data_IF_928111303580
#
_entry.id   IF_928111303580
#
_cell.length_a   1.000
_cell.length_b   1.000
_cell.length_c   1.000
_cell.angle_alpha   90.00
_cell.angle_beta   90.00
_cell.angle_gamma   90.00
#
_symmetry.space_group_name_H-M   'P 1'
#
loop_
_entity.id
_entity.type
_entity.pdbx_description
1 polymer ?
#
# COMPACT_ATOMS: atom_id res chain seq x y z
N UNK A 1 6.63 35.71 -1.59
CA UNK A 1 4.68 36.13 -1.22
C UNK A 1 4.58 36.66 -2.69
N UNK A 2 4.13 36.05 -3.28
CA UNK A 2 3.61 36.54 -4.63
C UNK A 2 2.47 37.12 -4.40
N UNK A 3 2.39 38.17 -5.35
CA UNK A 3 0.88 39.09 -5.66
C UNK A 3 0.19 38.31 -6.19
N UNK A 4 -0.51 37.49 -6.02
CA UNK A 4 -1.48 36.78 -6.93
C UNK A 4 -3.00 37.33 -6.04
N UNK A 5 -4.17 37.94 -6.60
CA UNK A 5 -4.99 38.50 -5.93
C UNK A 5 -5.29 39.91 -5.55
N UNK A 6 -5.57 40.75 -6.23
CA UNK A 6 -6.56 42.25 -5.79
C UNK A 6 -7.73 42.13 -7.20
N UNK A 7 -7.92 41.90 -8.30
CA UNK A 7 -9.03 41.92 -8.98
C UNK A 7 -9.89 41.01 -9.00
N UNK A 8 -9.64 39.46 -8.74
CA UNK A 8 -10.40 38.83 -8.35
C UNK A 8 -10.88 38.63 -7.38
N UNK A 9 -10.52 38.88 -6.24
CA UNK A 9 -11.20 38.52 -5.03
C UNK A 9 -12.07 39.81 -4.97
N UNK A 10 -12.17 40.90 -5.66
CA UNK A 10 -12.97 42.19 -5.42
C UNK A 10 -14.09 41.41 -6.87
N UNK A 11 -13.99 40.68 -7.28
CA UNK A 11 -14.66 40.37 -8.39
C UNK A 11 -15.68 39.44 -7.72
N UNK A 12 -15.32 38.25 -6.92
CA UNK A 12 -15.76 37.49 -6.20
C UNK A 12 -16.50 38.08 -5.30
N UNK A 13 -16.49 39.27 -4.32
CA UNK A 13 -17.32 39.52 -3.58
C UNK A 13 -18.57 40.38 -4.44
N UNK A 14 -18.54 41.28 -5.85
CA UNK A 14 -19.51 40.81 -6.64
C UNK A 14 -20.55 40.02 -6.49
N UNK A 15 -20.27 39.04 -6.55
CA UNK A 15 -20.62 37.77 -7.04
C UNK A 15 -21.78 37.54 -5.78
N UNK A 16 -20.94 37.18 -4.53
CA UNK A 16 -21.80 37.24 -3.30
C UNK A 16 -22.95 38.55 -2.95
N UNK A 17 -22.58 39.80 -3.08
CA UNK A 17 -23.47 40.39 -3.04
C UNK A 17 -24.41 40.49 -3.54
N UNK A 18 -24.73 39.87 -5.46
CA UNK A 18 -25.61 39.55 -5.89
C UNK A 18 -26.32 38.35 -5.88
N UNK A 19 -25.62 37.08 -5.01
CA UNK A 19 -26.29 35.78 -4.69
C UNK A 19 -27.32 36.13 -3.59
N UNK A 20 -27.67 36.98 -2.88
CA UNK A 20 -28.85 37.21 -2.10
C UNK A 20 -29.86 37.76 -2.68
N UNK A 21 -29.37 38.31 -4.12
CA UNK A 21 -31.02 39.08 -4.80
C UNK A 21 -31.44 37.45 -5.69
N UNK A 22 -33.00 38.09 -5.45
CA UNK A 22 -34.23 36.69 -5.86
C UNK A 22 -34.03 37.18 -7.50
N UNK A 23 -32.84 37.78 -7.93
CA UNK A 23 -32.79 37.85 -9.67
C UNK A 23 -31.12 36.91 -9.68
N UNK A 24 -30.86 36.66 -8.83
CA UNK A 24 -28.85 35.95 -9.17
C UNK A 24 -29.19 34.22 -9.78
N UNK A 25 -29.22 34.41 -10.90
CA UNK A 25 -28.68 33.69 -12.37
C UNK A 25 -27.40 32.94 -12.21
N UNK A 26 -26.35 32.18 -12.14
CA UNK A 26 -25.18 31.80 -12.42
C UNK A 26 -25.21 30.47 -12.77
N UNK A 27 -25.62 31.09 -14.32
CA UNK A 27 -25.22 29.27 -15.31
C UNK A 27 -24.01 28.32 -15.58
N UNK A 28 -23.61 27.69 -15.51
CA UNK A 28 -22.35 27.02 -15.66
C UNK A 28 -21.67 27.62 -16.96
N UNK A 29 -22.17 28.01 -17.72
CA UNK A 29 -21.51 28.70 -18.76
C UNK A 29 -20.98 30.24 -18.47
N UNK A 30 -21.89 31.24 -17.90
CA UNK A 30 -21.77 32.05 -17.06
C UNK A 30 -20.60 32.34 -16.13
N UNK A 31 -20.75 30.70 -15.45
CA UNK A 31 -19.60 30.98 -14.66
C UNK A 31 -18.16 30.49 -15.08
N UNK A 32 -17.66 29.33 -16.24
CA UNK A 32 -16.76 28.88 -17.18
C UNK A 32 -16.11 30.68 -17.08
N UNK A 33 -16.96 30.98 -18.29
CA UNK A 33 -16.63 32.50 -19.09
C UNK A 33 -16.00 33.33 -17.75
N UNK A 34 -16.40 33.49 -16.94
CA UNK A 34 -15.91 34.75 -15.62
C UNK A 34 -15.56 34.17 -14.18
N UNK A 35 -15.10 33.11 -14.06
CA UNK A 35 -14.37 32.49 -13.82
C UNK A 35 -12.85 32.21 -14.07
N UNK A 36 -13.02 31.92 -15.56
CA UNK A 36 -11.86 30.88 -15.97
C UNK A 36 -12.05 29.48 -15.81
N UNK A 37 -12.66 28.69 -15.06
CA UNK A 37 -12.86 27.80 -14.52
C UNK A 37 -12.71 26.36 -15.75
N UNK A 38 -11.80 26.04 -14.59
CA UNK A 38 -11.13 24.71 -16.02
C UNK A 38 -11.57 23.00 -15.46
N UNK A 39 -12.02 23.04 -16.06
CA UNK A 39 -12.34 20.91 -15.85
C UNK A 39 -13.95 21.44 -15.86
N UNK A 40 -14.81 22.19 -16.60
CA UNK A 40 -16.10 22.15 -16.78
C UNK A 40 -16.18 22.74 -17.89
N UNK A 41 -17.04 22.28 -18.85
CA UNK A 41 -17.26 22.14 -20.32
C UNK A 41 -19.47 22.90 -20.14
N UNK A 42 -19.53 23.76 -20.97
CA UNK A 42 -21.16 24.10 -21.10
C UNK A 42 -21.15 23.57 -22.71
N UNK A 43 -21.88 23.27 -23.22
CA UNK A 43 -22.52 22.92 -24.78
C UNK A 43 -23.65 23.19 -24.85
N UNK A 44 -24.21 24.63 -26.18
CA UNK A 44 -25.66 24.20 -26.44
C UNK A 44 -25.53 23.84 -27.35
N UNK A 45 -26.91 23.30 -27.95
CA UNK A 45 -27.29 22.06 -29.16
C UNK A 45 -28.08 21.14 -28.69
N UNK A 46 -28.62 20.09 -29.60
CA UNK A 46 -28.85 18.62 -29.46
C UNK A 46 -28.33 17.70 -28.97
N UNK A 47 -27.01 17.62 -28.54
CA UNK A 47 -26.27 17.00 -27.73
C UNK A 47 -25.11 17.98 -26.80
N UNK A 48 -25.90 18.93 -26.42
CA UNK A 48 -25.03 19.53 -25.09
C UNK A 48 -25.82 19.15 -23.96
N UNK A 49 -25.00 19.92 -23.08
CA UNK A 49 -24.72 19.42 -21.16
C UNK A 49 -23.90 20.62 -20.82
N UNK A 50 -23.46 20.08 -19.42
CA UNK A 50 -22.60 20.36 -18.18
C UNK A 50 -21.97 18.94 -18.28
N UNK A 51 -20.85 19.34 -18.60
CA UNK A 51 -19.85 18.23 -17.51
C UNK A 51 -18.70 18.34 -17.32
N UNK A 52 -18.16 17.55 -16.87
CA UNK A 52 -17.06 18.23 -15.97
C UNK A 52 -15.75 17.19 -15.31
N UNK A 53 -14.93 17.43 -15.28
CA UNK A 53 -13.87 16.31 -14.74
C UNK A 53 -13.99 15.61 -13.82
N UNK A 54 -13.77 14.20 -13.51
CA UNK A 54 -14.56 12.84 -12.88
C UNK A 54 -14.45 13.79 -11.47
N UNK A 55 -12.74 13.85 -10.93
CA UNK A 55 -13.40 14.66 -9.45
C UNK A 55 -14.49 15.88 -9.31
N UNK A 56 -14.18 16.66 -10.55
CA UNK A 56 -15.02 17.88 -9.81
C UNK A 56 -16.66 17.15 -10.19
N UNK A 57 -16.90 16.39 -11.03
CA UNK A 57 -18.53 15.52 -11.08
C UNK A 57 -18.78 14.49 -10.01
N UNK A 58 -17.50 14.03 -9.16
CA UNK A 58 -17.80 13.22 -8.18
C UNK A 58 -17.85 13.73 -6.86
N UNK A 59 -17.21 15.05 -6.35
CA UNK A 59 -17.37 16.29 -5.43
C UNK A 59 -19.19 16.69 -5.80
N UNK A 60 -19.54 16.85 -6.77
CA UNK A 60 -20.97 17.71 -7.03
C UNK A 60 -22.13 16.58 -6.90
N UNK A 61 -21.61 15.25 -7.18
CA UNK A 61 -22.41 14.23 -7.56
C UNK A 61 -22.64 13.90 -5.75
N UNK A 62 -21.31 14.16 -4.59
CA UNK A 62 -21.56 13.78 -3.21
C UNK A 62 -22.43 15.00 -2.35
N UNK A 63 -22.53 15.92 -3.06
CA UNK A 63 -23.03 16.92 -2.49
C UNK A 63 -24.74 17.26 -2.49
N UNK A 64 -24.77 16.80 -3.76
CA UNK A 64 -26.65 16.55 -3.85
C UNK A 64 -26.85 15.13 -3.37
N UNK A 65 -26.01 13.96 -3.51
CA UNK A 65 -26.35 13.33 -2.85
C UNK A 65 -25.83 12.53 -1.86
N UNK A 66 -26.36 12.35 -0.96
CA UNK A 66 -25.41 11.76 0.80
C UNK A 66 -24.87 10.32 0.35
N UNK A 67 -26.24 9.44 -0.01
CA UNK A 67 -25.63 8.21 -0.50
C UNK A 67 -24.63 7.76 -1.46
N UNK A 68 -24.30 8.75 -2.12
CA UNK A 68 -22.91 8.58 -3.09
C UNK A 68 -22.09 9.06 -2.09
N UNK A 69 -21.87 10.16 -1.62
CA UNK A 69 -21.07 9.86 -0.77
C UNK A 69 -20.40 8.82 0.35
N UNK A 70 -21.84 8.17 0.85
CA UNK A 70 -21.11 7.38 2.00
C UNK A 70 -21.12 6.44 1.50
N UNK A 71 -20.87 5.61 -0.14
CA UNK A 71 -20.65 5.31 -0.79
C UNK A 71 -19.00 5.07 -0.85
N UNK A 72 -18.76 6.29 -1.14
CA UNK A 72 -17.02 6.53 -1.70
C UNK A 72 -16.68 6.09 -0.39
N UNK A 73 -16.93 6.96 1.26
CA UNK A 73 -16.21 6.37 2.29
C UNK A 73 -16.28 5.15 2.68
N UNK A 74 -17.28 4.33 2.37
CA UNK A 74 -17.20 2.85 2.31
C UNK A 74 -16.27 1.84 1.82
N UNK A 75 -15.55 2.30 0.44
CA UNK A 75 -14.96 1.81 -0.40
C UNK A 75 -13.67 2.37 -0.39
N UNK A 76 -13.52 3.47 0.14
CA UNK A 76 -12.30 3.47 0.78
C UNK A 76 -11.65 3.00 2.07
N UNK A 77 -12.52 3.38 3.09
CA UNK A 77 -12.08 1.91 4.26
C UNK A 77 -12.29 0.69 4.12
N UNK A 78 -12.61 -0.11 2.90
CA UNK A 78 -12.42 -1.32 2.54
C UNK A 78 -10.39 -1.27 1.50
N UNK A 79 -10.96 -0.73 0.73
CA UNK A 79 -9.38 -0.65 0.06
C UNK A 79 -8.20 -0.26 1.21
N UNK A 80 -8.66 0.22 2.38
CA UNK A 80 -7.85 0.46 3.45
C UNK A 80 -7.73 -0.57 4.61
N UNK A 81 -8.64 -1.49 4.50
CA UNK A 81 -8.68 -3.06 5.25
C UNK A 81 -7.65 -3.57 4.04
N UNK A 82 -8.28 -3.56 3.07
CA UNK A 82 -7.35 -4.48 2.30
C UNK A 82 -5.75 -4.17 1.73
N UNK A 83 -5.54 -3.23 1.97
CA UNK A 83 -4.02 -2.90 2.02
C UNK A 83 -3.65 -3.46 3.39
N UNK A 84 -3.89 -3.04 4.44
CA UNK A 84 -3.41 -3.19 5.80
C UNK A 84 -2.97 -4.70 5.96
N UNK A 85 -4.50 -5.48 5.18
CA UNK A 85 -4.11 -6.72 5.32
C UNK A 85 -2.95 -7.61 4.16
N UNK A 86 -3.01 -7.14 3.31
CA UNK A 86 -1.97 -7.69 2.87
C UNK A 86 -0.45 -7.06 3.40
N UNK A 87 -0.37 -5.96 3.56
CA UNK A 87 1.08 -5.43 4.22
C UNK A 87 1.56 -6.45 5.64
N UNK A 88 0.25 -6.58 6.54
CA UNK A 88 0.51 -7.58 7.58
C UNK A 88 0.69 -9.20 7.27
N UNK A 89 0.63 -9.66 6.18
CA UNK A 89 0.26 -11.06 5.54
C UNK A 89 1.61 -11.44 5.48
N UNK A 90 2.74 -10.75 4.83
CA UNK A 90 4.18 -10.78 4.88
C UNK A 90 5.29 -10.38 5.92
N UNK A 91 4.68 -10.13 7.12
CA UNK A 91 4.98 -9.90 8.28
C UNK A 91 4.81 -10.91 8.92
N UNK A 92 3.89 -11.04 9.11
CA UNK A 92 3.08 -12.43 9.96
C UNK A 92 3.91 -13.61 9.19
N UNK A 93 3.86 -13.58 8.01
CA UNK A 93 4.45 -14.87 7.26
C UNK A 93 5.87 -15.16 7.77
N UNK A 94 7.04 -14.06 7.32
CA UNK A 94 8.01 -14.27 7.86
C UNK A 94 8.75 -14.81 9.35
N UNK A 95 7.28 -13.78 10.27
CA UNK A 95 7.54 -14.04 11.53
C UNK A 95 6.98 -15.58 11.85
N UNK A 96 6.40 -16.21 11.12
CA UNK A 96 5.88 -17.75 11.36
C UNK A 96 7.28 -18.72 10.83
N UNK A 97 7.95 -18.22 9.83
CA UNK A 97 8.87 -18.76 9.17
C UNK A 97 10.05 -18.72 9.91
N UNK A 98 10.31 -17.86 10.98
CA UNK A 98 11.43 -17.51 11.12
C UNK A 98 11.06 -18.31 12.80
N UNK A 99 9.82 -18.36 13.30
CA UNK A 99 9.83 -19.26 14.80
C UNK A 99 10.26 -21.20 13.86
N UNK A 100 9.21 -21.04 12.72
CA UNK A 100 9.29 -22.68 12.87
C UNK A 100 11.27 -22.78 12.64
N UNK A 101 11.95 -21.89 11.70
CA UNK A 101 13.24 -22.64 12.18
C UNK A 101 14.07 -22.65 13.39
N UNK A 102 13.38 -21.67 13.99
CA UNK A 102 14.42 -21.64 15.44
C UNK A 102 13.90 -22.99 15.96
N UNK A 103 12.51 -23.28 16.29
CA UNK A 103 11.95 -24.33 16.28
C UNK A 103 13.16 -25.69 16.10
N UNK A 104 13.15 -25.49 14.41
CA UNK A 104 13.74 -26.75 13.80
C UNK A 104 15.11 -26.96 14.56
N UNK A 105 15.77 -25.88 14.34
CA UNK A 105 17.27 -26.16 14.79
C UNK A 105 17.42 -25.88 16.49
N UNK A 106 16.39 -25.43 17.24
CA UNK A 106 16.63 -26.11 18.44
C UNK A 106 16.53 -27.75 18.87
N UNK A 107 15.34 -28.11 18.53
CA UNK A 107 15.09 -29.53 17.87
C UNK A 107 16.30 -30.23 17.55
N UNK A 108 16.95 -30.03 16.06
CA UNK A 108 17.87 -30.45 16.25
C UNK A 108 18.84 -30.69 16.79
N UNK A 109 19.33 -29.76 17.93
CA UNK A 109 20.20 -29.29 18.69
C UNK A 109 20.06 -30.35 19.63
N UNK A 110 19.25 -30.50 20.63
CA UNK A 110 18.32 -31.53 21.40
C UNK A 110 18.43 -33.12 20.99
N UNK A 111 18.35 -33.42 19.75
CA UNK A 111 18.23 -34.32 19.54
C UNK A 111 19.43 -35.11 18.79
N UNK A 112 20.40 -34.60 18.49
CA UNK A 112 21.56 -34.89 17.76
C UNK A 112 22.72 -34.49 18.38
N UNK A 113 22.78 -32.81 19.10
CA UNK A 113 24.11 -32.17 19.76
C UNK A 113 24.22 -33.12 21.03
N UNK A 114 23.34 -33.33 21.78
CA UNK A 114 23.09 -33.78 23.23
C UNK A 114 23.59 -35.72 23.09
N UNK A 115 24.11 -36.19 22.27
CA UNK A 115 24.93 -37.64 21.88
C UNK A 115 26.07 -36.79 22.14
N UNK A 116 27.45 -37.71 23.00
CA UNK A 116 28.71 -37.54 23.13
C UNK A 116 29.22 -37.39 21.77
N UNK A 117 29.39 -36.07 21.21
CA UNK A 117 30.42 -35.98 19.97
C UNK A 117 31.83 -36.96 20.16
N UNK A 118 31.57 -37.57 18.98
CA UNK A 118 33.36 -37.98 18.85
C UNK A 118 34.22 -37.43 19.46
N UNK A 119 35.33 -37.82 19.52
CA UNK A 119 37.01 -36.94 20.14
C UNK A 119 37.45 -36.18 18.56
N UNK A 120 37.02 -37.21 17.74
CA UNK A 120 37.54 -36.20 16.37
C UNK A 120 36.51 -35.15 15.86
N UNK A 121 35.52 -35.32 15.91
CA UNK A 121 34.23 -34.03 15.59
C UNK A 121 34.50 -32.94 16.56
N UNK A 122 34.71 -32.97 18.53
CA UNK A 122 35.42 -31.54 18.94
C UNK A 122 36.29 -31.03 18.64
N UNK A 123 37.57 -32.03 17.63
CA UNK A 123 39.17 -31.73 16.75
C UNK A 123 38.85 -30.80 15.61
N UNK A 124 37.55 -30.97 15.28
CA UNK A 124 37.33 -30.00 14.34
C UNK A 124 36.81 -28.10 14.72
N UNK A 125 37.56 -27.37 14.06
CA UNK A 125 37.63 -25.94 14.04
C UNK A 125 36.63 -25.26 12.44
N UNK A 126 35.49 -25.90 13.54
CA UNK A 126 34.34 -24.88 12.48
C UNK A 126 34.39 -23.86 11.16
N UNK A 127 33.76 -23.80 10.17
CA UNK A 127 34.74 -22.79 9.64
C UNK A 127 33.50 -21.62 9.73
N UNK A 128 32.19 -22.39 9.08
CA UNK A 128 30.89 -21.88 9.81
C UNK A 128 30.05 -22.51 10.96
N UNK A 129 29.36 -21.03 10.71
CA UNK A 129 27.54 -21.98 11.53
C UNK A 129 26.68 -22.85 10.98
N UNK A 130 26.83 -22.67 9.49
CA UNK A 130 26.31 -23.97 8.59
C UNK A 130 27.13 -25.05 8.57
N UNK A 131 28.19 -25.26 8.87
CA UNK A 131 28.88 -26.53 8.81
C UNK A 131 28.98 -27.04 10.25
N UNK A 132 28.90 -25.99 11.27
CA UNK A 132 28.31 -26.66 13.07
C UNK A 132 27.01 -27.38 13.02
N UNK A 133 25.94 -26.34 12.12
CA UNK A 133 24.34 -27.45 11.83
C UNK A 133 24.58 -28.12 11.40
N UNK A 134 25.34 -28.95 9.93
CA UNK A 134 24.84 -30.13 9.70
C UNK A 134 25.33 -30.92 10.17
N UNK A 135 27.16 -30.77 10.39
CA UNK A 135 27.76 -32.01 11.44
C UNK A 135 26.42 -32.07 12.40
N UNK A 136 25.61 -31.30 12.93
CA UNK A 136 24.92 -31.56 14.06
C UNK A 136 23.50 -32.37 13.78
N UNK A 137 23.31 -31.85 12.90
CA UNK A 137 22.11 -32.46 12.33
C UNK A 137 22.19 -34.18 11.55
N UNK A 138 23.22 -34.03 10.47
CA UNK A 138 23.17 -35.24 9.34
C UNK A 138 24.45 -36.16 9.68
N UNK A 139 25.28 -35.42 10.90
CA UNK A 139 26.60 -36.36 10.99
C UNK A 139 27.81 -36.12 10.14
N UNK A 140 27.51 -35.11 9.10
CA UNK A 140 28.24 -34.58 7.89
C UNK A 140 28.71 -33.33 7.62
N UNK A 141 29.60 -32.99 6.79
CA UNK A 141 30.28 -31.66 6.60
C UNK A 141 28.56 -30.44 5.53
N UNK A 142 28.94 -29.58 5.59
CA UNK A 142 27.64 -29.01 4.76
C UNK A 142 28.35 -29.08 3.26
N UNK A 143 29.30 -29.17 3.23
CA UNK A 143 30.28 -29.62 1.63
C UNK A 143 29.93 -30.93 1.31
N UNK A 144 29.69 -32.00 2.26
CA UNK A 144 29.36 -33.52 1.84
C UNK A 144 28.44 -33.75 1.59
N UNK A 145 27.39 -33.12 2.80
CA UNK A 145 25.81 -33.36 2.04
C UNK A 145 25.34 -32.53 1.06
N UNK A 146 25.97 -31.41 0.54
CA UNK A 146 25.20 -30.70 -1.02
C UNK A 146 25.88 -31.73 -1.84
N UNK A 147 27.12 -32.72 -2.32
CA UNK A 147 27.61 -33.49 -2.71
C UNK A 147 26.72 -34.95 -3.17
N UNK A 148 26.28 -35.40 -1.70
CA UNK A 148 24.79 -36.51 -2.34
C UNK A 148 23.68 -35.90 -2.29
N UNK A 149 23.25 -34.60 -2.08
CA UNK A 149 22.02 -34.12 -2.45
C UNK A 149 22.19 -32.93 -3.54
N UNK A 150 22.88 -33.33 -4.56
CA UNK A 150 22.92 -32.23 -5.20
C UNK A 150 21.58 -31.11 -6.04
N UNK A 151 20.25 -32.17 -6.22
CA UNK A 151 19.19 -31.52 -6.70
C UNK A 151 18.37 -30.42 -5.70
N UNK A 152 18.75 -30.63 -4.28
CA UNK A 152 17.92 -29.78 -3.01
C UNK A 152 18.59 -29.03 -3.12
N UNK A 153 18.43 -27.51 -2.93
CA UNK A 153 18.83 -26.22 -3.06
C UNK A 153 18.24 -26.20 -1.44
N UNK A 154 18.94 -26.22 -0.05
CA UNK A 154 18.59 -25.93 0.93
C UNK A 154 19.28 -24.54 0.53
N UNK A 155 19.00 -23.73 1.22
CA UNK A 155 19.75 -22.33 2.38
C UNK A 155 19.78 -22.96 3.88
N UNK A 156 21.09 -22.95 3.56
CA UNK A 156 21.75 -23.12 4.67
C UNK A 156 23.18 -22.18 4.93
#
# INVERSE_FOLDING_TARGET
MLFVYSSEIKYWEGYLKEAGSNAFTLSPQRWIEKTNAIGIISKSGRYGGTFAHSDIAMEFTSWILAEFKLYIIQDYKRLKSDENSKLSFNWNLNREISKINYKIHTNAIKTYLLGDLTKEQLSYKYASEADMLNVALFNKRAKEWREENPKLKVNI
#
